data_IF_152552675672
#
_entry.id   IF_152552675672
#
_cell.length_a   1.000
_cell.length_b   1.000
_cell.length_c   1.000
_cell.angle_alpha   90.00
_cell.angle_beta   90.00
_cell.angle_gamma   90.00
#
_symmetry.space_group_name_H-M   'P 1'
#
loop_
_entity.id
_entity.type
_entity.pdbx_description
1 polymer ?
#
# COMPACT_ATOMS: atom_id res chain seq x y z
N UNK A 1 18.51 28.13 -17.12
CA UNK A 1 17.84 28.69 -15.77
C UNK A 1 17.80 27.50 -14.94
N UNK A 2 18.59 27.74 -14.00
CA UNK A 2 18.89 26.28 -12.66
C UNK A 2 17.58 26.94 -11.75
N UNK A 3 16.32 26.15 -12.12
CA UNK A 3 15.56 26.24 -10.66
C UNK A 3 16.31 25.88 -9.33
N UNK A 4 16.32 27.30 -8.95
CA UNK A 4 16.84 27.49 -7.38
C UNK A 4 16.58 26.35 -6.55
N UNK A 5 17.05 25.32 -5.95
CA UNK A 5 16.92 24.22 -5.49
C UNK A 5 15.83 25.03 -3.99
N UNK A 6 15.46 25.69 -3.54
CA UNK A 6 14.67 26.72 -2.74
C UNK A 6 13.29 26.47 -3.22
N UNK A 7 12.73 26.49 -3.92
CA UNK A 7 11.54 26.60 -4.33
C UNK A 7 10.73 25.50 -5.09
N UNK A 8 11.41 24.32 -5.06
CA UNK A 8 11.02 22.58 -5.63
C UNK A 8 10.06 22.77 -4.33
N UNK A 9 10.61 22.29 -3.42
CA UNK A 9 9.36 21.89 -1.75
C UNK A 9 8.40 22.76 -1.83
N UNK A 10 8.32 24.03 -1.59
CA UNK A 10 7.38 24.99 -2.11
C UNK A 10 6.09 24.81 -2.84
N UNK A 11 6.87 23.76 -3.92
CA UNK A 11 5.56 23.89 -5.49
C UNK A 11 5.02 22.78 -5.16
N UNK A 12 5.85 21.44 -4.91
CA UNK A 12 5.17 20.34 -4.33
C UNK A 12 4.15 20.54 -2.94
N UNK A 13 4.29 21.40 -2.27
CA UNK A 13 3.55 21.51 -1.23
C UNK A 13 2.40 21.74 -1.11
N UNK A 14 2.54 23.37 -2.50
CA UNK A 14 1.37 23.86 -2.83
C UNK A 14 0.37 23.12 -3.69
N UNK A 15 1.03 22.26 -4.36
CA UNK A 15 0.29 21.33 -5.44
C UNK A 15 -0.21 20.60 -4.61
N UNK A 16 0.02 19.44 -3.21
CA UNK A 16 -0.38 19.00 -2.38
C UNK A 16 -1.48 19.72 -2.01
N UNK A 17 -1.38 20.95 -1.16
CA UNK A 17 -2.36 21.76 -0.70
C UNK A 17 -3.47 21.95 -1.49
N UNK A 18 -3.20 22.36 -2.95
CA UNK A 18 -4.70 22.46 -3.88
C UNK A 18 -5.08 21.05 -4.00
N UNK A 19 -4.69 19.74 -4.36
CA UNK A 19 -5.14 18.54 -3.94
C UNK A 19 -5.93 18.29 -2.91
N UNK A 20 -5.45 18.83 -1.74
CA UNK A 20 -6.40 18.51 -0.63
C UNK A 20 -7.03 19.53 -0.79
N UNK A 21 -7.38 20.73 -0.63
CA UNK A 21 -8.53 21.80 -0.53
C UNK A 21 -9.37 21.35 -1.96
N UNK A 22 -9.04 20.93 -2.93
CA UNK A 22 -10.10 20.42 -3.72
C UNK A 22 -10.81 19.30 -4.54
N UNK A 23 -9.97 18.01 -3.51
CA UNK A 23 -10.18 17.03 -4.09
C UNK A 23 -11.20 15.85 -2.70
N UNK A 24 -11.64 17.00 -1.88
CA UNK A 24 -12.29 16.65 -0.58
C UNK A 24 -13.83 16.82 -0.94
N UNK A 25 -14.19 17.22 -2.04
CA UNK A 25 -15.67 17.29 -2.55
C UNK A 25 -16.35 17.07 -3.79
N UNK A 26 -17.11 15.71 -4.21
CA UNK A 26 -17.30 15.85 -5.58
C UNK A 26 -17.54 17.22 -6.31
N UNK A 27 -17.34 17.52 -7.28
CA UNK A 27 -17.05 18.79 -7.83
C UNK A 27 -18.64 18.91 -8.65
N UNK A 28 -19.16 19.58 -7.95
CA UNK A 28 -20.42 20.09 -8.02
C UNK A 28 -20.31 20.82 -10.01
N UNK A 29 -21.47 20.52 -10.65
CA UNK A 29 -21.45 20.95 -12.37
C UNK A 29 -21.08 21.79 -12.79
N UNK A 30 -21.01 23.35 -11.40
CA UNK A 30 -21.35 24.36 -11.80
C UNK A 30 -19.71 24.66 -11.77
N UNK A 31 -19.09 24.12 -11.26
CA UNK A 31 -17.25 24.60 -11.04
C UNK A 31 -16.88 23.89 -11.74
N UNK A 32 -15.95 24.54 -12.65
CA UNK A 32 -15.20 23.72 -13.70
C UNK A 32 -14.37 23.32 -12.60
N UNK A 33 -14.10 21.48 -13.12
CA UNK A 33 -13.40 20.81 -12.12
C UNK A 33 -11.77 21.82 -11.85
N UNK A 34 -11.61 21.67 -10.58
CA UNK A 34 -9.98 22.01 -10.69
C UNK A 34 -9.57 20.50 -11.27
N UNK A 35 -8.21 21.30 -12.25
CA UNK A 35 -7.49 19.89 -12.75
C UNK A 35 -6.74 19.23 -12.12
N UNK A 36 -7.52 18.55 -11.08
CA UNK A 36 -6.76 17.84 -10.08
C UNK A 36 -5.66 16.66 -10.73
N UNK A 37 -6.36 16.18 -11.95
CA UNK A 37 -5.05 14.86 -12.53
C UNK A 37 -4.33 15.98 -13.22
N UNK A 38 -3.84 17.31 -13.61
CA UNK A 38 -2.78 18.10 -13.94
C UNK A 38 -1.60 17.72 -12.80
N UNK A 39 -2.27 18.55 -11.69
CA UNK A 39 -1.71 18.79 -9.98
C UNK A 39 -1.07 17.25 -9.58
N UNK A 40 -2.10 16.39 -9.58
CA UNK A 40 -1.60 15.42 -9.77
C UNK A 40 -0.11 14.09 -10.40
N UNK A 41 -0.56 14.22 -11.72
CA UNK A 41 0.56 14.04 -12.82
C UNK A 41 2.12 14.92 -12.37
N UNK A 42 1.57 16.13 -12.04
CA UNK A 42 2.99 16.91 -11.87
C UNK A 42 3.48 16.70 -10.45
N UNK A 43 2.48 16.22 -9.25
CA UNK A 43 2.72 15.89 -7.76
C UNK A 43 4.01 14.32 -8.30
N UNK A 44 3.09 13.64 -9.19
CA UNK A 44 3.79 12.02 -8.95
C UNK A 44 4.87 11.94 -10.11
N UNK A 45 5.39 12.91 -11.19
CA UNK A 45 6.32 12.77 -11.76
C UNK A 45 7.69 13.43 -10.60
N UNK A 46 7.39 14.00 -9.29
CA UNK A 46 7.73 14.48 -8.50
C UNK A 46 9.67 13.94 -8.34
N UNK A 47 10.99 14.53 -7.67
CA UNK A 47 11.45 13.80 -7.41
C UNK A 47 11.95 13.68 -5.55
N UNK A 48 11.94 12.99 -4.88
CA UNK A 48 11.79 12.85 -3.98
C UNK A 48 13.09 13.37 -2.89
N UNK A 49 14.02 12.99 -3.43
CA UNK A 49 15.25 13.85 -3.09
C UNK A 49 15.59 15.44 -3.00
N UNK A 50 14.42 16.17 -3.47
CA UNK A 50 14.28 17.80 -4.09
C UNK A 50 12.57 17.77 -3.17
N UNK A 51 11.95 17.20 -2.35
CA UNK A 51 10.92 17.44 -1.81
C UNK A 51 11.10 18.13 -0.07
N UNK A 52 12.21 17.86 0.28
CA UNK A 52 12.59 18.06 1.71
C UNK A 52 11.92 17.73 2.63
N UNK A 53 11.99 17.38 4.05
CA UNK A 53 11.90 16.63 4.98
C UNK A 53 10.15 16.41 5.04
N UNK A 54 9.57 17.19 4.68
CA UNK A 54 8.26 17.07 5.14
C UNK A 54 7.11 16.22 4.20
N UNK A 55 6.71 15.03 4.44
CA UNK A 55 5.84 13.96 3.48
C UNK A 55 4.85 15.19 3.22
N UNK A 56 4.51 15.12 1.86
CA UNK A 56 3.22 15.24 1.31
C UNK A 56 1.79 14.42 1.61
N UNK A 57 1.15 15.69 2.00
CA UNK A 57 0.02 15.42 2.46
C UNK A 57 -1.57 15.32 1.85
N UNK A 58 -2.01 14.52 1.37
CA UNK A 58 -2.90 13.83 0.57
C UNK A 58 -4.00 13.40 1.57
N UNK A 59 -4.27 13.60 2.83
CA UNK A 59 -5.13 12.69 3.99
C UNK A 59 -6.49 13.21 3.38
N UNK A 60 -7.30 11.83 3.56
CA UNK A 60 -8.76 12.49 3.13
C UNK A 60 -9.28 12.45 2.07
N UNK A 61 -8.61 12.79 0.71
CA UNK A 61 -8.75 13.28 -0.44
C UNK A 61 -9.32 12.07 -1.40
N UNK A 62 -10.64 12.39 -2.12
CA UNK A 62 -11.52 11.71 -2.42
C UNK A 62 -11.22 11.94 -4.08
N UNK A 63 -10.29 11.09 -4.69
CA UNK A 63 -9.31 10.71 -6.12
C UNK A 63 -9.96 8.90 -6.36
N UNK A 64 -11.22 9.05 -6.02
CA UNK A 64 -11.91 7.34 -7.03
C UNK A 64 -12.17 7.11 -8.53
N UNK A 65 -11.25 6.22 -8.52
CA UNK A 65 -11.15 6.71 -10.32
C UNK A 65 -9.99 7.01 -11.19
N UNK A 66 -9.22 7.50 -10.07
CA UNK A 66 -8.15 8.50 -10.44
C UNK A 66 -6.61 7.64 -10.91
N UNK A 67 -6.69 8.46 -12.02
CA UNK A 67 -5.28 7.70 -12.95
C UNK A 67 -3.90 8.22 -12.28
N UNK A 68 -3.11 7.16 -11.38
CA UNK A 68 -1.37 7.84 -10.85
C UNK A 68 -0.91 6.32 -11.40
N UNK A 69 -0.71 5.72 -12.27
CA UNK A 69 0.30 4.87 -12.97
C UNK A 69 1.57 5.50 -12.78
N UNK A 70 2.77 4.70 -12.25
CA UNK A 70 4.05 4.76 -11.82
C UNK A 70 4.33 6.07 -11.43
N UNK A 71 3.22 6.96 -10.66
CA UNK A 71 3.13 8.41 -9.80
C UNK A 71 3.87 7.58 -8.61
N UNK A 72 5.67 8.87 -8.43
CA UNK A 72 5.55 8.34 -7.19
C UNK A 72 4.78 9.43 -5.79
N UNK A 73 4.78 8.58 -5.12
CA UNK A 73 3.96 8.84 -3.99
C UNK A 73 4.74 8.31 -2.37
N UNK A 74 6.10 8.08 -2.42
CA UNK A 74 7.16 7.84 -0.95
C UNK A 74 6.59 8.24 -0.84
N UNK A 75 6.43 7.98 0.54
CA UNK A 75 6.07 8.35 2.31
C UNK A 75 5.25 9.44 2.39
N UNK A 76 4.37 9.50 1.40
CA UNK A 76 2.95 10.51 0.85
C UNK A 76 1.90 10.16 2.29
N UNK A 77 1.62 10.91 2.96
CA UNK A 77 0.15 10.70 3.46
C UNK A 77 -0.93 10.77 3.07
N UNK A 78 -1.46 9.41 3.03
CA UNK A 78 -2.74 8.98 2.44
C UNK A 78 -3.79 8.24 3.37
N UNK A 79 -3.66 8.77 4.42
CA UNK A 79 -4.44 7.91 5.53
C UNK A 79 -6.17 8.86 5.27
N UNK A 80 -6.86 8.15 4.96
CA UNK A 80 -8.17 8.19 4.96
C UNK A 80 -8.63 8.30 3.31
N UNK A 81 -7.52 8.51 2.64
CA UNK A 81 -7.95 8.64 1.52
C UNK A 81 -8.68 7.94 0.83
N UNK A 82 -9.40 8.27 -0.74
CA UNK A 82 -10.31 7.24 -1.28
C UNK A 82 -9.93 7.69 -2.66
N UNK A 83 -8.99 6.18 -3.41
CA UNK A 83 -8.28 5.26 -4.39
C UNK A 83 -9.45 4.82 -4.97
N UNK A 84 -10.20 4.24 -4.42
CA UNK A 84 -11.32 2.72 -5.02
C UNK A 84 -11.47 3.32 -6.11
N UNK A 85 -11.07 1.65 -7.50
CA UNK A 85 -11.13 1.79 -8.57
C UNK A 85 -9.94 2.72 -9.54
N UNK A 86 -9.27 3.19 -8.75
CA UNK A 86 -8.30 3.96 -8.99
C UNK A 86 -6.71 3.14 -9.78
N UNK A 87 -6.20 3.81 -11.03
CA UNK A 87 -4.89 3.04 -11.36
C UNK A 87 -3.69 3.74 -10.81
N UNK A 88 -3.11 2.56 -10.28
CA UNK A 88 -1.94 2.89 -9.37
C UNK A 88 -0.68 1.79 -9.44
N UNK A 89 -1.23 1.12 -10.68
CA UNK A 89 -0.11 0.74 -11.15
C UNK A 89 1.78 1.17 -11.37
N UNK A 90 2.54 0.58 -10.82
CA UNK A 90 4.00 0.61 -11.07
C UNK A 90 4.22 1.81 -10.02
N UNK A 91 3.03 2.11 -9.29
CA UNK A 91 3.66 3.49 -8.00
C UNK A 91 4.14 3.17 -7.38
N UNK A 92 4.83 4.11 -7.13
CA UNK A 92 5.97 4.01 -5.87
C UNK A 92 5.56 4.54 -4.62
N UNK A 93 4.96 3.80 -3.68
CA UNK A 93 4.35 3.90 -2.34
C UNK A 93 5.22 3.22 -1.33
N UNK A 94 6.53 3.52 -1.20
CA UNK A 94 7.03 2.86 -0.06
C UNK A 94 7.05 4.21 0.72
N UNK A 95 6.78 3.06 2.08
CA UNK A 95 6.98 3.80 3.53
C UNK A 95 5.75 4.67 3.80
N UNK A 96 4.52 4.29 2.52
CA UNK A 96 2.92 5.86 2.83
C UNK A 96 2.21 5.37 3.78
N UNK A 97 1.96 6.76 4.67
CA UNK A 97 0.73 6.35 5.02
C UNK A 97 -0.78 6.11 4.49
N UNK A 98 -0.98 4.94 4.35
CA UNK A 98 -2.67 4.54 3.82
C UNK A 98 -3.54 3.92 4.93
N UNK A 99 -3.17 4.08 6.26
CA UNK A 99 -4.40 3.98 7.37
C UNK A 99 -5.73 4.25 6.55
N UNK A 100 -6.54 3.07 7.16
CA UNK A 100 -8.03 3.24 6.68
C UNK A 100 -8.43 3.88 5.21
N UNK A 101 -7.48 3.60 4.05
CA UNK A 101 -8.01 4.16 2.85
C UNK A 101 -8.52 3.37 2.17
N UNK A 102 -9.42 3.68 1.28
CA UNK A 102 -10.29 3.06 0.36
C UNK A 102 -9.60 2.57 -0.76
N UNK A 103 -9.19 1.49 -0.39
CA UNK A 103 -8.87 1.14 -2.01
C UNK A 103 -9.32 -0.14 -2.74
N UNK A 104 -10.49 -0.01 -2.48
CA UNK A 104 -11.14 -0.87 -3.55
C UNK A 104 -11.29 -1.59 -4.83
N UNK A 105 -11.41 -2.31 -5.67
CA UNK A 105 -11.49 -2.57 -7.10
C UNK A 105 -10.03 -1.44 -7.38
N UNK A 106 -8.66 -1.14 -6.61
CA UNK A 106 -7.58 -0.44 -7.63
C UNK A 106 -6.71 -1.20 -7.77
N UNK A 107 -6.17 -0.94 -9.01
CA UNK A 107 -5.28 -1.49 -9.75
C UNK A 107 -3.97 -1.47 -9.40
N UNK A 108 -2.92 -1.72 -8.19
CA UNK A 108 -1.67 -2.09 -8.19
C UNK A 108 -0.68 -2.68 -8.33
N UNK A 109 -0.99 -3.01 -9.44
CA UNK A 109 0.22 -4.32 -10.03
C UNK A 109 1.44 -3.66 -10.31
N UNK A 110 2.21 -4.46 -9.92
CA UNK A 110 3.68 -3.82 -9.58
C UNK A 110 4.06 -2.76 -8.75
N UNK A 111 3.38 -2.13 -8.00
CA UNK A 111 3.19 -0.89 -6.88
C UNK A 111 4.34 -1.06 -5.89
N UNK A 112 5.49 -0.44 -5.87
CA UNK A 112 6.15 -0.43 -4.53
C UNK A 112 5.48 -0.09 -2.90
N UNK A 113 4.60 -1.14 -2.41
CA UNK A 113 4.26 -0.33 -1.08
C UNK A 113 5.30 -0.97 -0.11
N UNK A 114 6.55 -1.58 0.02
CA UNK A 114 7.77 -1.76 1.05
C UNK A 114 7.62 -0.56 1.87
N UNK A 115 7.80 -1.66 3.27
CA UNK A 115 7.11 -0.91 4.76
C UNK A 115 6.30 0.30 4.91
N UNK A 116 5.01 0.17 4.04
CA UNK A 116 3.79 1.31 3.75
C UNK A 116 2.64 0.71 4.95
N UNK A 117 1.99 1.30 5.50
CA UNK A 117 1.53 1.10 6.57
C UNK A 117 -0.57 1.69 6.08
N UNK A 118 -1.05 0.55 5.69
CA UNK A 118 -2.24 0.13 5.43
C UNK A 118 -2.88 -0.51 6.35
N UNK A 119 -2.78 -0.15 7.59
CA UNK A 119 -3.57 -0.39 8.83
C UNK A 119 -4.96 0.01 8.48
N UNK A 120 -6.10 -0.95 8.53
CA UNK A 120 -7.44 -0.82 8.39
C UNK A 120 -7.83 -0.02 7.33
N UNK A 121 -6.87 -0.38 6.18
CA UNK A 121 -7.33 0.10 4.55
C UNK A 121 -8.47 -0.88 4.52
N UNK A 122 -8.99 -0.22 3.44
CA UNK A 122 -9.88 -1.32 2.35
C UNK A 122 -8.88 -1.56 1.10
N UNK A 123 -8.70 -3.22 0.84
CA UNK A 123 -8.22 -3.50 0.24
C UNK A 123 -9.09 -4.29 -1.09
N UNK A 124 -10.24 -4.65 -0.64
CA UNK A 124 -11.13 -5.51 -1.35
C UNK A 124 -11.12 -5.65 -2.92
N UNK A 125 -10.98 -6.27 -3.32
CA UNK A 125 -11.05 -6.85 -4.55
C UNK A 125 -10.04 -5.88 -5.51
N UNK A 126 -8.74 -5.45 -5.19
CA UNK A 126 -8.11 -5.08 -5.12
C UNK A 126 -6.94 -5.76 -6.02
N UNK A 127 -6.25 -5.12 -7.15
CA UNK A 127 -4.75 -6.25 -8.10
C UNK A 127 -4.00 -6.01 -7.62
N UNK A 128 -3.28 -6.57 -6.94
CA UNK A 128 -2.16 -6.31 -5.99
C UNK A 128 -1.05 -7.25 -7.02
N UNK A 129 -0.88 -8.09 -8.08
CA UNK A 129 -0.20 -9.08 -8.63
C UNK A 129 1.45 -7.83 -8.49
N UNK A 130 2.31 -9.04 -8.32
CA UNK A 130 4.01 -8.55 -8.36
C UNK A 130 4.01 -7.65 -7.60
N UNK A 131 2.95 -6.69 -6.69
CA UNK A 131 3.34 -6.10 -6.01
C UNK A 131 4.29 -5.98 -4.61
N UNK A 132 4.86 -5.03 -4.46
CA UNK A 132 5.84 -5.48 -3.26
C UNK A 132 5.41 -4.74 -2.09
N UNK A 133 4.92 -5.64 -1.18
CA UNK A 133 4.09 -5.09 0.06
C UNK A 133 5.11 -5.59 1.42
N UNK A 134 6.69 -5.96 1.41
CA UNK A 134 7.49 -6.20 2.44
C UNK A 134 7.67 -5.74 3.25
N UNK A 135 7.82 -6.09 4.62
CA UNK A 135 7.77 -5.28 5.79
C UNK A 135 6.09 -3.93 6.08
N UNK A 136 5.77 -4.61 5.24
CA UNK A 136 4.24 -3.54 5.31
C UNK A 136 3.59 -3.90 6.06
N UNK A 137 2.63 -2.80 7.20
CA UNK A 137 1.73 -2.99 8.03
C UNK A 137 0.57 -3.23 7.61
N UNK A 138 -0.47 -4.24 7.11
CA UNK A 138 -1.36 -4.63 7.27
C UNK A 138 -2.55 -5.01 8.01
N UNK A 139 -2.49 -4.78 9.77
CA UNK A 139 -2.78 -5.11 10.81
C UNK A 139 -4.55 -4.53 10.37
N UNK A 140 -5.23 -5.68 10.69
CA UNK A 140 -7.13 -5.48 10.48
C UNK A 140 -7.47 -4.92 9.32
N UNK A 141 -6.75 -4.57 7.88
CA UNK A 141 -6.84 -4.76 6.23
C UNK A 141 -7.76 -5.62 6.01
N UNK A 142 -8.41 -5.33 4.78
CA UNK A 142 -9.74 -5.99 4.31
C UNK A 142 -9.65 -6.28 2.96
N UNK A 143 -8.70 -7.82 2.94
CA UNK A 143 -8.18 -8.02 1.36
C UNK A 143 -9.22 -8.85 0.77
N UNK A 144 -10.58 -8.78 0.95
CA UNK A 144 -11.41 -9.75 0.68
C UNK A 144 -11.32 -10.20 -0.90
N UNK A 145 -10.83 -11.20 -1.35
CA UNK A 145 -11.14 -10.94 -3.10
C UNK A 145 -10.25 -10.45 -4.20
N UNK A 146 -8.71 -10.22 -2.92
CA UNK A 146 -7.83 -9.01 -3.63
C UNK A 146 -6.97 -10.44 -4.67
N UNK A 147 -6.72 -9.83 -5.51
CA UNK A 147 -5.60 -10.94 -6.09
C UNK A 147 -4.26 -10.57 -5.61
N UNK A 148 -3.27 -11.35 -5.53
CA UNK A 148 -2.22 -10.70 -4.64
C UNK A 148 -1.45 -11.99 -5.19
N UNK A 149 -1.20 -12.35 -6.46
CA UNK A 149 -0.42 -13.36 -7.41
C UNK A 149 1.16 -12.88 -7.58
N UNK A 150 1.81 -13.60 -6.57
CA UNK A 150 3.39 -12.99 -7.14
C UNK A 150 3.53 -12.27 -5.76
N UNK A 151 2.99 -11.30 -5.29
CA UNK A 151 3.07 -10.25 -4.22
C UNK A 151 4.30 -10.79 -3.20
N UNK A 152 4.77 -9.59 -2.98
CA UNK A 152 6.13 -10.15 -1.75
C UNK A 152 5.31 -9.42 -0.17
N UNK A 153 5.11 -10.22 0.44
CA UNK A 153 4.87 -10.11 2.17
C UNK A 153 5.63 -9.90 2.79
N UNK A 154 7.06 -10.51 2.32
CA UNK A 154 7.90 -10.74 3.70
C UNK A 154 8.08 -10.13 4.79
N UNK A 155 8.14 -10.31 5.99
CA UNK A 155 7.86 -10.03 7.03
C UNK A 155 6.53 -8.77 7.30
N UNK A 156 5.75 -9.32 6.40
CA UNK A 156 4.67 -8.10 6.59
C UNK A 156 4.07 -8.40 7.98
N UNK A 157 3.46 -7.47 8.89
CA UNK A 157 2.44 -7.72 10.31
C UNK A 157 1.06 -7.71 9.46
N UNK A 158 0.39 -9.24 9.01
CA UNK A 158 -1.29 -8.90 8.43
C UNK A 158 -1.77 -9.14 10.09
N UNK A 159 -1.81 -9.25 11.14
CA UNK A 159 -2.53 -9.08 12.60
C UNK A 159 -4.17 -8.79 12.35
N UNK A 160 -4.83 -10.01 12.05
CA UNK A 160 -6.62 -9.96 11.99
C UNK A 160 -7.06 -9.02 10.60
N UNK A 161 -6.11 -9.68 9.55
CA UNK A 161 -6.60 -9.06 8.32
C UNK A 161 -7.07 -10.00 7.55
N UNK A 162 -8.51 -9.79 6.82
CA UNK A 162 -9.56 -10.39 6.25
C UNK A 162 -8.92 -10.78 4.25
N UNK A 163 -8.08 -12.17 4.19
CA UNK A 163 -8.21 -12.70 3.10
C UNK A 163 -8.78 -14.05 2.38
N UNK A 164 -10.38 -13.59 2.91
CA UNK A 164 -10.98 -14.69 2.09
C UNK A 164 -11.28 -14.51 1.04
N UNK A 165 -11.34 -15.16 0.17
CA UNK A 165 -11.67 -14.91 -1.23
C UNK A 165 -9.90 -14.89 -2.27
N UNK A 166 -9.09 -14.21 -1.32
CA UNK A 166 -8.16 -13.68 -2.09
C UNK A 166 -7.17 -14.73 -2.83
N UNK A 167 -6.85 -14.44 -3.64
CA UNK A 167 -5.48 -15.12 -4.82
C UNK A 167 -4.52 -15.04 -4.05
N UNK A 168 -3.49 -16.07 -3.41
CA UNK A 168 -2.40 -16.46 -2.73
C UNK A 168 -1.42 -17.15 -4.12
N UNK A 169 -1.58 -17.37 -4.91
CA UNK A 169 -0.66 -18.17 -5.79
C UNK A 169 0.81 -17.30 -5.74
N UNK A 170 1.84 -18.33 -6.00
CA UNK A 170 3.17 -17.74 -5.22
C UNK A 170 3.59 -16.51 -4.22
N UNK A 171 2.67 -16.27 -3.83
CA UNK A 171 2.85 -15.09 -2.58
C UNK A 171 4.41 -15.38 -1.58
N UNK A 172 5.06 -14.47 -1.41
CA UNK A 172 6.53 -14.74 -0.67
C UNK A 172 5.58 -14.30 0.67
N UNK A 173 5.35 -15.15 1.77
CA UNK A 173 5.50 -14.75 3.52
C UNK A 173 6.21 -15.14 4.45
N UNK A 174 8.06 -15.15 3.91
CA UNK A 174 8.75 -15.30 4.87
C UNK A 174 8.95 -14.46 5.75
N UNK A 175 8.28 -14.92 7.15
CA UNK A 175 8.56 -13.90 8.30
C UNK A 175 8.14 -13.16 8.54
N UNK A 176 6.23 -13.30 8.05
CA UNK A 176 5.26 -12.37 7.68
C UNK A 176 4.50 -12.64 9.29
N UNK A 177 3.84 -11.69 10.00
CA UNK A 177 3.48 -12.15 11.11
C UNK A 177 1.49 -12.56 10.53
N UNK A 178 1.02 -13.79 10.60
CA UNK A 178 -0.14 -14.24 10.06
C UNK A 178 -0.79 -14.47 11.33
N UNK A 179 -0.88 -13.85 12.41
CA UNK A 179 -1.73 -13.90 13.55
C UNK A 179 -3.04 -13.66 13.20
N UNK A 180 -3.96 -14.59 13.80
CA UNK A 180 -5.50 -14.04 14.09
C UNK A 180 -6.19 -13.60 12.06
N UNK A 181 -5.02 -14.23 11.03
CA UNK A 181 -5.85 -13.44 9.85
C UNK A 181 -6.64 -14.70 9.37
N UNK A 182 -7.80 -14.38 8.65
CA UNK A 182 -8.67 -14.76 8.07
C UNK A 182 -8.72 -14.97 6.79
N UNK A 183 -8.24 -17.02 6.38
CA UNK A 183 -7.98 -17.59 4.97
C UNK A 183 -8.85 -17.98 4.60
N UNK A 184 -8.31 -17.87 2.53
CA UNK A 184 -9.15 -18.25 1.97
C UNK A 184 -10.06 -19.39 2.60
N UNK A 185 -10.90 -20.07 1.45
CA UNK A 185 -11.52 -21.33 1.81
C UNK A 185 -10.47 -22.28 0.63
N UNK A 186 -9.21 -23.16 1.78
CA UNK A 186 -8.35 -23.28 1.06
C UNK A 186 -6.79 -23.53 1.53
N UNK A 187 -6.10 -24.75 1.80
CA UNK A 187 -4.71 -24.82 2.42
C UNK A 187 -4.00 -23.73 2.25
N UNK A 188 -3.27 -22.79 3.09
CA UNK A 188 -2.14 -21.99 2.53
C UNK A 188 -1.01 -22.85 2.34
N UNK A 189 0.21 -22.38 1.64
CA UNK A 189 1.22 -23.17 1.68
C UNK A 189 1.99 -22.88 2.91
N UNK A 190 1.75 -23.80 4.30
CA UNK A 190 1.81 -23.95 5.15
C UNK A 190 3.98 -23.58 5.63
N UNK A 191 4.39 -22.32 4.94
CA UNK A 191 5.52 -21.86 5.82
C UNK A 191 5.53 -21.81 7.82
N UNK A 192 5.81 -23.14 7.78
CA UNK A 192 6.12 -23.04 9.09
C UNK A 192 6.91 -24.29 9.34
N UNK A 193 8.66 -23.74 9.41
CA UNK A 193 9.41 -25.04 9.72
C UNK A 193 9.12 -25.70 10.88
N UNK A 194 8.82 -26.75 11.05
CA UNK A 194 8.20 -27.29 12.48
C UNK A 194 9.67 -27.69 13.06
N UNK A 195 9.86 -26.95 14.37
CA UNK A 195 11.04 -27.03 15.67
C UNK A 195 11.36 -28.57 15.60
N UNK A 196 12.34 -28.76 14.95
CA UNK A 196 12.41 -29.91 14.79
C UNK A 196 12.98 -30.17 16.46
N UNK A 197 12.57 -31.50 17.00
CA UNK A 197 12.91 -31.63 18.65
C UNK A 197 14.15 -32.29 18.78
N UNK A 198 14.51 -31.26 20.34
CA UNK A 198 16.20 -31.87 20.36
C UNK A 198 16.15 -33.61 20.34
N UNK A 199 16.93 -34.10 19.85
CA UNK A 199 17.70 -35.33 19.84
C UNK A 199 17.51 -35.90 20.80
N UNK A 200 16.79 -36.46 21.62
CA UNK A 200 16.89 -36.84 23.01
C UNK A 200 18.16 -38.93 22.71
N UNK A 201 19.15 -37.93 23.57
CA UNK A 201 20.19 -39.44 23.32
C UNK A 201 19.51 -40.45 24.46
N UNK A 202 19.63 -41.57 23.61
CA UNK A 202 19.38 -42.53 24.44
C UNK A 202 20.02 -43.07 25.89
N UNK A 203 19.62 -42.71 26.80
CA UNK A 203 20.19 -43.25 28.24
C UNK A 203 19.93 -45.10 27.89
N UNK A 204 21.41 -45.24 27.86
CA UNK A 204 22.12 -46.91 28.03
C UNK A 204 21.97 -47.04 29.67
N UNK A 205 21.39 -47.80 30.37
CA UNK A 205 21.36 -48.13 31.79
C UNK A 205 22.84 -48.57 31.70
N UNK A 206 23.65 -48.56 32.68
CA UNK A 206 24.50 -49.02 33.38
C UNK A 206 24.44 -49.36 34.58
N UNK A 207 24.37 -50.72 34.99
CA UNK A 207 24.10 -51.64 35.94
C UNK A 207 25.35 -51.26 36.80
#
# INVERSE_FOLDING_TARGET
MEDSPRQQPAVIYALAEYIRSHAIKKPSKADKAPDIEAALSVLGQRDPAHDGDRPIDLRGVQLAGVDLHGADLSRANLAGAVLSHGNLESAELSGADLRGASLSGTILTGADLSGANLGAAALNDAVLIEANLSSARLDSAQLKSADLEKADLRNASLHKTDLREADLTDVKLDGADLTSVRRPEGDLPTSSPTPTPPRQLPTELAQ
#
